data_IF_386191399060
#
_entry.id   IF_386191399060
#
_cell.length_a   1.000
_cell.length_b   1.000
_cell.length_c   1.000
_cell.angle_alpha   90.00
_cell.angle_beta   90.00
_cell.angle_gamma   90.00
#
_symmetry.space_group_name_H-M   'P 1'
#
loop_
_entity.id
_entity.type
_entity.pdbx_description
1 polymer ?
#
# COMPACT_ATOMS: atom_id res chain seq x y z
N UNK A 1 37.53 -23.64 80.29
CA UNK A 1 36.18 -22.65 80.59
C UNK A 1 35.61 -23.08 78.98
N UNK A 2 35.13 -24.15 78.28
CA UNK A 2 34.70 -24.50 77.13
C UNK A 2 32.76 -24.20 77.29
N UNK A 3 32.55 -23.34 76.55
CA UNK A 3 31.61 -23.00 75.59
C UNK A 3 31.31 -22.22 74.65
N UNK A 4 32.40 -22.63 73.54
CA UNK A 4 32.54 -22.42 72.36
C UNK A 4 31.83 -23.00 71.58
N UNK A 5 30.90 -24.53 72.06
CA UNK A 5 30.61 -25.24 70.66
C UNK A 5 29.06 -24.71 70.57
N UNK A 6 28.12 -24.23 71.05
CA UNK A 6 27.04 -24.07 70.84
C UNK A 6 26.61 -22.99 69.55
N UNK A 7 27.49 -21.77 69.41
CA UNK A 7 27.24 -20.72 68.53
C UNK A 7 27.17 -21.35 66.84
N UNK A 8 28.13 -21.95 66.31
CA UNK A 8 27.93 -22.82 65.20
C UNK A 8 26.58 -23.84 64.52
N UNK A 9 26.11 -24.45 65.83
CA UNK A 9 25.32 -25.35 66.21
C UNK A 9 24.00 -24.45 65.94
N UNK A 10 23.65 -23.44 66.18
CA UNK A 10 22.61 -22.65 66.31
C UNK A 10 22.15 -21.51 64.78
N UNK A 11 23.40 -21.62 64.33
CA UNK A 11 23.61 -20.67 62.76
C UNK A 11 23.06 -22.12 61.88
N UNK A 12 24.06 -23.27 62.36
CA UNK A 12 23.49 -24.32 61.50
C UNK A 12 21.79 -24.72 61.07
N UNK A 13 21.44 -25.08 62.34
CA UNK A 13 19.74 -24.87 62.40
C UNK A 13 18.85 -23.69 62.25
N UNK A 14 19.46 -22.46 62.25
CA UNK A 14 18.81 -21.26 61.15
C UNK A 14 18.90 -21.74 59.87
N UNK A 15 20.62 -21.78 59.13
CA UNK A 15 20.43 -22.18 57.68
C UNK A 15 19.59 -23.52 56.94
N UNK A 16 19.50 -24.28 57.86
CA UNK A 16 18.68 -25.31 57.44
C UNK A 16 17.20 -25.40 57.50
N UNK A 17 16.65 -24.14 58.19
CA UNK A 17 15.03 -24.08 58.76
C UNK A 17 15.40 -22.84 57.39
N UNK A 18 16.01 -21.94 56.78
CA UNK A 18 16.08 -20.86 55.41
C UNK A 18 16.25 -21.51 54.16
N UNK A 19 16.50 -22.32 54.22
CA UNK A 19 16.86 -23.39 53.10
C UNK A 19 16.29 -23.43 52.14
N UNK A 20 14.89 -23.87 52.86
CA UNK A 20 13.54 -24.14 52.22
C UNK A 20 12.73 -23.12 51.94
N UNK A 21 13.43 -21.85 52.51
CA UNK A 21 12.04 -20.94 52.23
C UNK A 21 13.02 -19.94 51.40
N UNK A 22 14.28 -19.82 50.87
CA UNK A 22 15.37 -19.64 49.20
C UNK A 22 14.57 -19.93 48.22
N UNK A 23 13.54 -20.85 48.33
CA UNK A 23 13.35 -21.04 46.86
C UNK A 23 12.25 -20.32 46.82
N UNK A 24 11.91 -19.16 46.84
CA UNK A 24 11.12 -17.99 46.34
C UNK A 24 11.86 -16.65 45.91
N UNK A 25 13.19 -16.43 45.94
CA UNK A 25 14.41 -15.50 45.78
C UNK A 25 15.40 -15.99 45.02
N UNK A 26 15.01 -16.43 43.47
CA UNK A 26 16.06 -16.31 42.32
C UNK A 26 15.47 -17.00 41.30
N UNK A 27 15.28 -15.69 40.57
CA UNK A 27 14.73 -16.46 39.02
C UNK A 27 14.90 -14.00 39.31
N UNK A 28 16.22 -14.34 39.48
CA UNK A 28 17.17 -13.34 39.01
C UNK A 28 18.54 -13.70 38.28
N UNK A 29 18.51 -14.02 37.19
CA UNK A 29 19.67 -14.00 36.26
C UNK A 29 20.41 -12.86 36.56
N UNK A 30 21.95 -12.55 36.24
CA UNK A 30 22.32 -11.92 36.12
C UNK A 30 22.51 -11.27 34.90
N UNK A 31 21.13 -10.19 34.21
CA UNK A 31 21.48 -9.40 33.37
C UNK A 31 22.77 -8.08 33.36
N UNK A 32 23.76 -8.47 32.15
CA UNK A 32 24.35 -7.13 31.89
C UNK A 32 23.56 -6.14 31.72
N UNK A 33 23.94 -5.43 32.80
CA UNK A 33 23.09 -3.59 32.58
C UNK A 33 23.51 -3.76 31.17
N UNK A 34 22.95 -3.76 29.83
CA UNK A 34 23.46 -2.73 28.92
C UNK A 34 21.21 -1.72 28.87
N UNK A 35 21.62 -1.17 30.15
CA UNK A 35 20.93 -0.10 30.14
C UNK A 35 20.46 0.75 28.62
N UNK A 36 19.94 0.09 27.97
CA UNK A 36 19.30 0.56 26.39
C UNK A 36 19.27 -0.04 25.83
N UNK A 37 18.34 -2.05 25.71
CA UNK A 37 17.76 -2.17 25.04
C UNK A 37 16.25 -2.26 24.59
N UNK A 38 15.76 -0.77 24.52
CA UNK A 38 14.91 -0.67 23.49
C UNK A 38 15.06 -1.68 22.54
N UNK A 39 15.08 -2.40 22.38
CA UNK A 39 14.89 -3.54 21.33
C UNK A 39 12.89 -3.54 21.14
N UNK A 40 13.20 -3.69 19.63
CA UNK A 40 11.93 -4.14 19.36
C UNK A 40 11.13 -5.25 19.69
N UNK A 41 10.80 -5.47 20.57
CA UNK A 41 9.79 -6.48 21.17
C UNK A 41 8.60 -6.86 20.08
N UNK A 42 8.62 -8.08 19.04
CA UNK A 42 7.65 -8.18 18.32
C UNK A 42 6.44 -8.07 19.43
N UNK A 43 5.47 -7.55 18.86
CA UNK A 43 3.84 -8.20 19.50
C UNK A 43 3.32 -9.70 19.06
N UNK A 44 4.09 -10.06 18.28
CA UNK A 44 3.78 -11.46 18.25
C UNK A 44 4.71 -12.07 18.10
N UNK A 45 5.37 -12.43 18.80
CA UNK A 45 6.29 -13.65 19.91
C UNK A 45 4.76 -14.90 18.97
N UNK A 46 5.95 -15.75 18.14
CA UNK A 46 4.67 -17.30 18.00
C UNK A 46 4.92 -17.76 19.42
N UNK A 47 4.31 -17.93 20.32
CA UNK A 47 4.39 -18.60 21.43
C UNK A 47 3.53 -19.70 20.60
N UNK A 48 4.04 -20.72 20.48
CA UNK A 48 3.27 -21.91 19.92
C UNK A 48 3.08 -23.02 21.10
N UNK A 49 1.59 -22.61 21.94
CA UNK A 49 1.38 -23.41 23.22
C UNK A 49 -0.06 -23.31 23.11
N UNK A 50 -0.35 -24.20 24.18
CA UNK A 50 -1.65 -24.80 23.75
C UNK A 50 -2.79 -22.72 24.42
N UNK A 51 -2.14 -22.59 25.27
CA UNK A 51 -2.88 -21.28 25.61
C UNK A 51 -2.82 -19.71 24.54
N UNK A 52 -1.96 -20.21 23.57
CA UNK A 52 -2.24 -18.82 22.64
C UNK A 52 -3.23 -18.95 21.82
N UNK A 53 -3.98 -18.03 21.88
CA UNK A 53 -5.46 -17.68 21.53
C UNK A 53 -5.40 -16.49 20.53
N UNK A 54 -5.53 -16.10 18.96
CA UNK A 54 -6.08 -14.91 18.61
C UNK A 54 -6.98 -14.44 19.30
N UNK A 55 -7.98 -14.67 20.13
CA UNK A 55 -9.54 -14.32 20.78
C UNK A 55 -9.20 -13.41 22.09
N UNK A 56 -8.22 -13.61 22.33
CA UNK A 56 -7.80 -12.20 23.75
C UNK A 56 -6.39 -11.63 23.02
N UNK A 57 -7.10 -10.36 23.06
CA UNK A 57 -6.21 -9.33 22.26
C UNK A 57 -5.46 -9.01 23.63
N UNK A 58 -5.60 -8.97 24.74
CA UNK A 58 -4.60 -8.59 26.05
C UNK A 58 -3.56 -9.38 25.95
N UNK A 59 -4.01 -10.48 25.39
CA UNK A 59 -2.10 -11.41 25.71
C UNK A 59 -1.24 -11.28 24.98
N UNK A 60 -2.23 -10.04 23.94
CA UNK A 60 -0.31 -9.63 23.29
C UNK A 60 0.07 -7.88 24.07
N UNK A 61 1.89 -8.28 24.03
CA UNK A 61 2.32 -6.83 24.42
C UNK A 61 2.42 -6.24 23.45
N UNK A 62 1.75 -5.85 22.60
CA UNK A 62 1.19 -4.47 21.91
C UNK A 62 1.83 -2.77 22.05
N UNK A 63 2.75 -2.97 23.01
CA UNK A 63 3.51 -1.47 23.23
C UNK A 63 4.73 -1.68 24.04
N UNK A 64 5.14 -0.49 23.00
CA UNK A 64 7.03 -0.13 23.42
C UNK A 64 6.87 0.83 23.54
N UNK A 65 8.13 1.64 24.03
CA UNK A 65 7.96 3.20 24.21
C UNK A 65 7.39 3.69 23.58
N UNK A 66 7.12 3.21 21.84
CA UNK A 66 7.35 3.96 20.98
C UNK A 66 5.88 4.15 20.26
N UNK A 67 5.28 2.93 20.48
CA UNK A 67 4.02 2.87 20.33
C UNK A 67 2.79 2.29 21.51
N UNK A 68 1.54 2.67 21.35
CA UNK A 68 -0.06 2.54 22.24
C UNK A 68 -0.72 2.16 21.46
N UNK A 69 -1.54 0.72 22.04
CA UNK A 69 -2.64 0.84 21.34
C UNK A 69 -3.97 1.73 22.25
N UNK A 70 -4.42 2.05 21.05
CA UNK A 70 -5.86 3.17 21.18
C UNK A 70 -6.73 2.92 21.10
N UNK A 71 -6.97 1.77 20.74
CA UNK A 71 -8.35 1.63 19.91
C UNK A 71 -8.21 0.50 19.17
N UNK A 72 -9.64 -0.76 19.31
CA UNK A 72 -9.74 -1.92 18.26
C UNK A 72 -10.52 -2.09 17.69
N UNK A 73 -10.76 -2.64 16.81
CA UNK A 73 -11.74 -2.79 15.73
C UNK A 73 -11.48 -4.10 15.23
N UNK A 74 -12.58 -5.30 15.86
CA UNK A 74 -12.55 -6.44 14.74
C UNK A 74 -12.95 -5.65 13.42
N UNK A 75 -12.80 -6.54 12.02
CA UNK A 75 -12.78 -5.98 10.77
C UNK A 75 -14.31 -6.57 10.69
N UNK A 76 -15.79 -6.15 11.18
CA UNK A 76 -16.69 -7.30 10.85
C UNK A 76 -17.82 -6.02 11.66
N UNK A 77 -18.87 -5.42 10.86
CA UNK A 77 -20.35 -5.10 11.23
C UNK A 77 -20.79 -6.43 12.01
N UNK A 78 -21.48 -7.94 11.47
CA UNK A 78 -22.35 -8.64 12.22
C UNK A 78 -21.84 -9.90 12.33
N UNK A 79 -20.65 -10.28 11.52
CA UNK A 79 -20.15 -12.07 11.39
C UNK A 79 -20.66 -12.39 10.07
N UNK A 80 -21.25 -11.62 9.49
CA UNK A 80 -21.39 -11.83 7.64
C UNK A 80 -20.56 -11.72 6.75
N UNK A 81 -20.14 -12.81 6.00
CA UNK A 81 -19.06 -12.15 4.86
C UNK A 81 -20.14 -11.77 3.53
N UNK A 82 -21.48 -11.79 3.30
CA UNK A 82 -21.68 -11.81 2.16
C UNK A 82 -22.77 -10.69 2.42
N UNK A 83 -23.47 -9.83 1.39
CA UNK A 83 -24.55 -8.90 1.79
C UNK A 83 -25.86 -10.08 1.97
N UNK A 84 -27.02 -9.82 2.48
CA UNK A 84 -27.79 -10.17 2.43
C UNK A 84 -28.50 -10.28 1.00
N UNK A 85 -29.43 -11.35 0.71
CA UNK A 85 -30.16 -11.55 -1.29
C UNK A 85 -30.89 -10.55 -1.35
N UNK A 86 -30.75 -9.53 -0.55
CA UNK A 86 -31.59 -8.35 -0.96
C UNK A 86 -30.90 -6.70 -1.59
N UNK A 87 -29.75 -7.27 -1.44
CA UNK A 87 -28.89 -6.51 -2.09
C UNK A 87 -27.96 -6.96 -3.23
N UNK A 88 -27.55 -6.04 -4.25
CA UNK A 88 -26.81 -6.22 -5.57
C UNK A 88 -25.70 -6.56 -5.17
N UNK A 89 -24.85 -8.05 -6.11
CA UNK A 89 -23.31 -8.10 -5.62
C UNK A 89 -22.55 -6.72 -5.90
N UNK A 90 -23.12 -5.84 -6.67
CA UNK A 90 -22.82 -4.71 -7.02
C UNK A 90 -22.65 -3.37 -5.53
N UNK A 91 -23.08 -4.07 -5.02
CA UNK A 91 -23.51 -2.87 -3.61
C UNK A 91 -22.95 -3.65 -2.32
N UNK A 92 -22.16 -2.34 -1.65
CA UNK A 92 -21.94 -2.92 -0.11
C UNK A 92 -23.29 -2.59 0.85
N UNK A 93 -22.58 -2.74 2.22
CA UNK A 93 -23.82 -2.75 3.22
C UNK A 93 -23.46 -1.88 4.41
N UNK A 94 -24.10 -1.28 4.82
CA UNK A 94 -23.83 -0.42 6.41
C UNK A 94 -23.69 -1.29 7.51
N UNK A 95 -22.86 -0.47 8.15
CA UNK A 95 -22.81 -1.03 9.48
C UNK A 95 -23.05 -0.09 10.22
N UNK A 96 -23.24 -0.96 11.60
CA UNK A 96 -24.19 -0.29 13.04
C UNK A 96 -22.57 -0.12 13.73
N UNK A 97 -23.00 1.06 14.38
CA UNK A 97 -22.05 1.21 15.49
C UNK A 97 -22.15 0.59 16.79
N UNK A 98 -23.22 0.02 17.25
CA UNK A 98 -23.34 -1.08 17.85
C UNK A 98 -22.95 -2.32 17.70
N UNK A 99 -22.67 -2.64 16.17
CA UNK A 99 -21.74 -3.86 16.04
C UNK A 99 -20.35 -4.34 15.63
N UNK A 100 -19.39 -2.85 16.38
CA UNK A 100 -18.31 -2.94 16.97
C UNK A 100 -17.55 -3.54 17.96
N UNK A 101 -17.07 -4.40 17.61
CA UNK A 101 -16.40 -5.55 18.46
C UNK A 101 -17.34 -6.94 18.93
N UNK A 102 -18.22 -6.60 18.14
CA UNK A 102 -19.55 -7.95 18.59
C UNK A 102 -19.50 -9.59 17.58
N UNK A 103 -18.38 -9.65 16.73
CA UNK A 103 -18.12 -11.14 15.80
C UNK A 103 -17.24 -10.53 15.33
N UNK A 104 -16.63 -12.16 15.05
CA UNK A 104 -15.00 -12.16 14.42
C UNK A 104 -14.80 -11.74 13.25
N UNK A 105 -14.29 -11.14 12.59
CA UNK A 105 -13.54 -10.92 11.35
C UNK A 105 -14.02 -11.61 10.49
N UNK A 106 -14.68 -11.39 9.22
CA UNK A 106 -15.04 -12.31 7.83
C UNK A 106 -13.78 -12.97 7.49
N UNK A 107 -13.37 -14.00 6.72
CA UNK A 107 -12.34 -14.34 5.97
C UNK A 107 -11.46 -15.32 6.78
N UNK A 108 -10.33 -15.82 5.91
CA UNK A 108 -9.14 -16.74 6.59
C UNK A 108 -7.85 -15.75 6.41
N UNK A 109 -6.85 -16.13 7.26
CA UNK A 109 -5.89 -15.18 7.38
C UNK A 109 -5.11 -14.70 5.61
N UNK A 110 -5.11 -13.48 5.30
CA UNK A 110 -4.78 -13.16 3.86
C UNK A 110 -4.26 -12.11 4.19
N UNK A 111 -4.05 -11.64 3.00
CA UNK A 111 -3.04 -9.95 2.96
C UNK A 111 -3.82 -9.05 2.97
N UNK A 112 -3.54 -8.30 3.88
CA UNK A 112 -4.27 -6.96 4.17
C UNK A 112 -3.60 -5.65 3.43
N UNK A 113 -4.28 -4.84 2.62
CA UNK A 113 -3.63 -3.62 2.56
C UNK A 113 -4.49 -2.42 2.92
N UNK A 114 -4.20 -1.96 3.12
CA UNK A 114 -4.70 -0.37 3.57
C UNK A 114 -4.34 0.65 2.59
N UNK A 115 -5.28 1.70 2.82
CA UNK A 115 -5.31 3.38 1.98
C UNK A 115 -6.34 4.36 2.71
N UNK A 116 -6.02 5.46 2.72
CA UNK A 116 -6.71 6.61 3.10
C UNK A 116 -6.47 7.82 3.65
N UNK A 117 -7.13 8.41 4.17
CA UNK A 117 -6.20 9.83 4.27
C UNK A 117 -5.80 10.00 5.81
N UNK A 118 -4.94 9.90 6.15
CA UNK A 118 -4.20 9.85 7.48
C UNK A 118 -3.24 11.48 7.68
N UNK A 119 -3.19 11.82 9.21
CA UNK A 119 -2.76 12.67 9.62
C UNK A 119 -2.89 14.07 9.12
N UNK A 120 -2.13 14.65 8.70
CA UNK A 120 -2.28 15.84 7.54
C UNK A 120 -3.18 16.12 5.81
N UNK A 121 -3.76 14.91 5.46
CA UNK A 121 -4.81 14.54 4.38
C UNK A 121 -6.08 14.45 5.22
N UNK A 122 -5.92 14.23 6.52
CA UNK A 122 -7.46 14.07 7.24
C UNK A 122 -7.66 15.00 6.79
N UNK A 123 -8.28 15.99 5.57
CA UNK A 123 -9.03 17.35 5.40
C UNK A 123 -10.02 17.15 5.10
N UNK A 124 -10.93 18.32 5.22
CA UNK A 124 -12.58 18.21 4.81
C UNK A 124 -12.48 19.27 3.85
N UNK A 125 -12.63 19.34 2.41
CA UNK A 125 -12.36 20.00 1.65
C UNK A 125 -13.51 21.01 1.62
N UNK A 126 -13.79 22.15 0.85
CA UNK A 126 -14.53 23.02 0.46
C UNK A 126 -15.91 22.42 -0.24
N UNK A 127 -16.45 21.57 -0.85
CA UNK A 127 -17.22 20.72 -1.35
C UNK A 127 -18.24 19.84 -0.84
N UNK A 128 -16.86 19.49 0.80
CA UNK A 128 -17.61 18.81 1.37
C UNK A 128 -17.01 17.08 0.92
N UNK A 129 -16.18 17.09 0.35
CA UNK A 129 -15.06 15.82 -0.21
C UNK A 129 -13.61 15.83 0.92
N UNK A 130 -12.99 14.72 0.83
CA UNK A 130 -11.53 14.11 1.78
C UNK A 130 -12.62 13.93 3.15
N UNK A 131 -11.86 13.94 4.14
CA UNK A 131 -12.41 13.41 5.12
C UNK A 131 -11.02 12.33 5.87
N UNK A 132 -11.16 11.53 7.30
CA UNK A 132 -10.39 10.86 7.57
C UNK A 132 -11.39 9.42 7.76
N UNK A 133 -11.03 8.72 6.79
CA UNK A 133 -11.10 7.53 6.41
C UNK A 133 -9.93 6.65 6.25
N UNK A 134 -10.02 5.28 6.86
CA UNK A 134 -9.48 4.15 5.62
C UNK A 134 -9.98 3.04 5.43
N UNK A 135 -9.75 2.47 4.09
CA UNK A 135 -10.01 1.22 3.77
C UNK A 135 -8.90 0.42 3.97
N UNK A 136 -9.86 -1.02 4.67
CA UNK A 136 -9.21 -2.17 4.88
C UNK A 136 -9.46 -3.19 3.72
N UNK A 137 -8.32 -3.85 3.03
CA UNK A 137 -8.67 -5.02 2.28
C UNK A 137 -8.74 -6.08 3.48
N UNK A 138 -9.92 -7.23 3.41
CA UNK A 138 -9.94 -8.30 4.53
C UNK A 138 -10.52 -9.51 3.31
N UNK A 139 -9.00 -10.04 3.05
CA UNK A 139 -9.79 -11.52 1.84
C UNK A 139 -10.78 -11.21 0.59
N UNK A 140 -11.71 -11.22 0.79
CA UNK A 140 -12.69 -10.96 0.12
C UNK A 140 -13.71 -10.18 0.33
N UNK A 141 -13.34 -9.10 1.58
CA UNK A 141 -13.86 -7.81 1.52
C UNK A 141 -13.03 -6.60 1.62
N UNK A 142 -13.71 -5.27 1.53
CA UNK A 142 -12.95 -4.03 2.23
C UNK A 142 -14.13 -3.56 3.13
N UNK A 143 -13.53 -3.46 4.37
CA UNK A 143 -13.88 -2.39 5.07
C UNK A 143 -13.96 -0.67 5.21
N UNK A 144 -14.98 0.28 5.19
CA UNK A 144 -14.67 1.80 5.21
C UNK A 144 -15.26 1.92 6.48
N UNK A 145 -13.68 2.40 6.94
CA UNK A 145 -13.25 2.80 8.45
C UNK A 145 -13.87 4.90 8.77
N UNK A 146 -14.23 5.38 9.22
CA UNK A 146 -14.42 6.29 10.00
C UNK A 146 -13.25 6.51 11.36
N UNK A 147 -11.92 7.33 10.92
CA UNK A 147 -10.85 7.49 11.82
C UNK A 147 -10.26 8.55 12.30
N UNK A 148 -11.64 9.80 12.18
CA UNK A 148 -11.40 10.73 12.70
C UNK A 148 -10.94 10.99 14.29
N UNK A 149 -11.64 9.97 14.43
CA UNK A 149 -11.37 9.73 16.27
C UNK A 149 -10.81 8.33 16.22
N UNK A 150 -9.68 8.88 16.45
CA UNK A 150 -8.36 8.17 17.03
C UNK A 150 -8.43 6.58 18.01
N UNK A 151 -9.16 7.05 18.75
CA UNK A 151 -9.94 6.20 20.27
C UNK A 151 -11.13 5.86 19.81
N UNK A 152 -11.81 6.23 19.07
CA UNK A 152 -13.00 5.85 18.70
C UNK A 152 -13.37 5.56 17.13
N UNK A 153 -12.02 4.79 16.45
CA UNK A 153 -12.93 4.15 14.87
C UNK A 153 -13.73 3.75 14.54
N UNK A 154 -14.93 3.96 13.86
CA UNK A 154 -16.50 3.62 13.59
C UNK A 154 -16.05 2.62 12.07
N UNK A 155 -16.24 1.79 12.18
CA UNK A 155 -16.79 0.99 10.49
C UNK A 155 -17.90 1.29 10.02
N UNK A 156 -17.96 1.59 8.85
CA UNK A 156 -19.27 2.69 8.25
C UNK A 156 -19.80 1.50 7.07
N UNK A 157 -19.49 0.68 6.00
CA UNK A 157 -19.88 -0.26 5.62
C UNK A 157 -18.19 -1.05 5.34
N UNK A 158 -19.28 -2.36 4.65
CA UNK A 158 -18.68 -3.36 4.02
C UNK A 158 -18.73 -3.66 2.38
N UNK A 159 -17.77 -3.54 1.50
CA UNK A 159 -18.12 -4.35 0.30
C UNK A 159 -17.10 -5.56 -0.08
N UNK A 160 -18.22 -6.56 -0.44
CA UNK A 160 -17.72 -8.11 -0.67
C UNK A 160 -17.31 -8.18 -2.30
N UNK A 161 -16.68 -8.65 -2.64
CA UNK A 161 -16.06 -9.27 -3.60
C UNK A 161 -16.03 -10.86 -3.75
N UNK A 162 -17.58 -10.88 -4.38
CA UNK A 162 -17.92 -12.29 -5.10
C UNK A 162 -16.85 -13.35 -6.10
N UNK A 163 -16.00 -12.54 -6.36
CA UNK A 163 -15.23 -13.08 -7.70
C UNK A 163 -13.64 -13.59 -7.00
N UNK A 164 -13.24 -12.54 -5.87
CA UNK A 164 -11.58 -13.02 -5.95
C UNK A 164 -11.66 -12.61 -4.60
N UNK A 165 -10.29 -12.40 -3.94
CA UNK A 165 -9.94 -12.23 -3.43
C UNK A 165 -9.22 -10.77 -3.47
N UNK A 166 -9.55 -9.52 -2.57
CA UNK A 166 -9.01 -8.04 -2.75
C UNK A 166 -7.59 -7.95 -2.22
N UNK A 167 -6.63 -7.77 -3.15
CA UNK A 167 -5.00 -8.22 -3.18
C UNK A 167 -4.82 -6.69 -2.82
N UNK A 168 -5.61 -5.70 -3.27
CA UNK A 168 -4.66 -4.15 -3.26
C UNK A 168 -5.94 -3.25 -3.72
N UNK A 169 -5.74 -2.32 -2.66
CA UNK A 169 -6.78 -0.87 -2.90
C UNK A 169 -5.83 0.37 -3.45
N UNK A 170 -7.07 0.66 -3.57
CA UNK A 170 -5.97 2.38 -3.93
C UNK A 170 -7.41 3.23 -3.67
N UNK A 171 -6.72 4.28 -2.80
CA UNK A 171 -8.50 5.23 -2.63
C UNK A 171 -8.00 6.74 -3.81
N UNK A 172 -8.61 7.61 -4.38
CA UNK A 172 -8.63 8.81 -4.42
C UNK A 172 -8.76 10.27 -3.22
N UNK A 173 -7.77 10.73 -3.11
CA UNK A 173 -7.73 11.64 -2.08
C UNK A 173 -8.98 12.65 -1.68
N UNK A 174 -10.17 13.15 -2.73
CA UNK A 174 -11.28 13.13 -2.19
C UNK A 174 -11.94 12.27 -1.52
N UNK A 175 -11.33 11.05 -1.12
CA UNK A 175 -12.49 10.23 -0.77
C UNK A 175 -13.49 9.58 -1.22
N UNK A 176 -13.75 10.19 -2.43
CA UNK A 176 -14.98 9.20 -3.48
C UNK A 176 -14.69 7.81 -4.35
N UNK A 177 -13.59 7.54 -4.34
CA UNK A 177 -12.94 6.26 -5.36
C UNK A 177 -12.32 5.19 -4.74
N UNK A 178 -12.78 4.09 -4.58
CA UNK A 178 -12.01 2.95 -4.72
C UNK A 178 -11.69 1.95 -5.72
N UNK A 179 -10.07 1.68 -6.55
CA UNK A 179 -9.84 0.99 -6.86
C UNK A 179 -9.31 -0.58 -6.02
N UNK A 180 -9.89 -1.51 -6.76
CA UNK A 180 -9.84 -2.75 -5.94
C UNK A 180 -8.69 -3.84 -6.89
N UNK A 181 -7.79 -4.51 -6.35
CA UNK A 181 -7.29 -5.63 -7.34
C UNK A 181 -8.03 -6.75 -6.85
N UNK A 182 -8.88 -7.83 -8.15
CA UNK A 182 -8.96 -9.20 -7.89
C UNK A 182 -7.80 -10.28 -8.32
N UNK A 183 -7.42 -10.90 -7.20
CA UNK A 183 -6.26 -12.10 -7.51
C UNK A 183 -7.18 -13.20 -7.40
N UNK A 184 -6.94 -14.62 -8.40
CA UNK A 184 -7.00 -15.72 -7.91
C UNK A 184 -6.17 -16.34 -6.89
N UNK A 185 -6.80 -16.99 -5.99
CA UNK A 185 -5.79 -18.09 -5.56
C UNK A 185 -5.77 -19.09 -5.67
N UNK A 186 -4.62 -19.81 -5.99
CA UNK A 186 -4.43 -21.19 -6.35
C UNK A 186 -4.54 -21.95 -5.32
N UNK A 187 -5.39 -23.22 -5.20
CA UNK A 187 -5.72 -24.47 -4.39
C UNK A 187 -4.73 -24.37 -3.40
N UNK A 188 -3.44 -24.50 -3.08
CA UNK A 188 -2.88 -24.77 -2.08
C UNK A 188 -2.83 -24.86 -0.35
N UNK A 189 -3.10 -23.33 -0.10
CA UNK A 189 -3.14 -22.75 1.00
C UNK A 189 -4.45 -21.92 2.06
N UNK A 190 -5.42 -21.60 0.76
CA UNK A 190 -6.97 -20.88 1.40
C UNK A 190 -7.79 -21.70 1.08
N UNK A 191 -8.63 -22.00 2.16
CA UNK A 191 -10.06 -22.84 1.38
C UNK A 191 -11.27 -21.95 0.56
N UNK A 192 -10.94 -22.81 -0.14
CA UNK A 192 -12.08 -22.61 -1.78
C UNK A 192 -13.14 -22.20 -1.18
N UNK A 193 -13.93 -20.93 -1.45
CA UNK A 193 -15.69 -20.85 -0.91
C UNK A 193 -16.52 -22.22 -2.06
N UNK A 194 -17.43 -22.63 -1.25
CA UNK A 194 -17.96 -24.04 -1.68
C UNK A 194 -18.67 -23.82 -2.96
N UNK A 195 -18.53 -25.31 -3.37
CA UNK A 195 -18.42 -25.94 -5.05
C UNK A 195 -19.70 -25.48 -5.29
N UNK A 196 -20.61 -24.28 -5.38
CA UNK A 196 -21.92 -23.94 -6.38
C UNK A 196 -21.91 -22.09 -6.66
N UNK A 197 -21.01 -22.02 -5.49
CA UNK A 197 -20.65 -20.27 -5.95
C UNK A 197 -19.33 -20.73 -6.73
N UNK A 198 -19.62 -20.56 -8.49
CA UNK A 198 -18.60 -20.88 -9.22
C UNK A 198 -18.23 -19.46 -9.63
N UNK A 199 -16.89 -18.99 -8.43
CA UNK A 199 -16.25 -17.80 -8.74
C UNK A 199 -15.64 -18.03 -10.20
N UNK A 200 -15.39 -17.46 -11.19
CA UNK A 200 -15.23 -17.52 -12.33
C UNK A 200 -13.46 -17.13 -12.52
N UNK A 201 -12.60 -16.66 -11.20
CA UNK A 201 -11.97 -16.89 -11.24
C UNK A 201 -10.73 -16.10 -12.03
N UNK A 202 -11.54 -15.25 -12.39
CA UNK A 202 -10.59 -14.21 -13.31
C UNK A 202 -9.95 -12.71 -12.72
N UNK A 203 -8.77 -12.79 -12.51
CA UNK A 203 -8.11 -11.35 -11.99
C UNK A 203 -8.77 -10.06 -12.95
N UNK A 204 -8.85 -9.65 -11.98
CA UNK A 204 -9.83 -8.16 -12.16
C UNK A 204 -9.78 -6.89 -11.83
N UNK A 205 -9.89 -5.70 -12.42
CA UNK A 205 -9.69 -4.48 -11.45
C UNK A 205 -11.50 -3.99 -11.64
N UNK A 206 -12.01 -3.72 -10.35
CA UNK A 206 -13.17 -2.95 -9.53
C UNK A 206 -12.88 -1.55 -9.73
N UNK A 207 -14.02 -0.22 -10.10
CA UNK A 207 -13.91 0.88 -9.54
C UNK A 207 -15.21 0.73 -8.77
N UNK A 208 -14.93 1.04 -7.33
CA UNK A 208 -16.39 1.39 -6.54
C UNK A 208 -16.20 2.69 -6.29
N UNK A 209 -17.62 3.43 -6.49
CA UNK A 209 -17.91 4.82 -5.80
C UNK A 209 -18.40 4.49 -4.16
N UNK A 210 -17.64 5.33 -3.40
CA UNK A 210 -17.83 5.75 -1.99
C UNK A 210 -18.05 6.13 -1.37
N UNK A 211 -18.46 7.80 -2.34
CA UNK A 211 -18.95 9.34 -1.82
C UNK A 211 -20.00 9.34 -1.09
N UNK A 212 -21.09 7.79 -0.56
CA UNK A 212 -21.39 7.34 0.25
C UNK A 212 -20.51 6.79 1.12
N UNK A 213 -20.17 6.86 2.40
CA UNK A 213 -19.13 5.86 2.92
C UNK A 213 -20.25 4.48 3.41
N UNK A 214 -21.19 4.61 3.79
CA UNK A 214 -22.65 3.53 3.91
C UNK A 214 -23.15 2.69 2.79
N UNK A 215 -22.37 2.89 1.93
CA UNK A 215 -23.23 2.18 0.78
C UNK A 215 -21.99 2.18 -0.85
N UNK A 216 -21.20 1.25 -0.43
CA UNK A 216 -20.29 1.79 -1.74
C UNK A 216 -20.72 0.77 -2.82
N UNK A 217 -20.28 0.92 -4.49
CA UNK A 217 -21.03 0.85 -5.27
C UNK A 217 -20.24 0.36 -6.57
N UNK A 218 -19.97 -0.81 -6.75
CA UNK A 218 -19.24 -1.10 -8.38
C UNK A 218 -19.80 -0.24 -9.47
N UNK A 219 -18.83 0.13 -9.88
CA UNK A 219 -19.42 1.48 -11.10
C UNK A 219 -18.72 1.33 -12.24
N UNK A 220 -17.40 0.43 -12.42
CA UNK A 220 -16.54 0.26 -13.52
C UNK A 220 -15.66 -1.47 -13.34
N UNK A 221 -15.66 -1.88 -14.38
CA UNK A 221 -14.70 -3.34 -14.40
C UNK A 221 -13.82 -3.46 -15.40
N UNK A 222 -12.70 -4.23 -15.24
CA UNK A 222 -11.79 -4.69 -16.04
C UNK A 222 -11.88 -6.08 -16.20
N UNK A 223 -12.04 -7.40 -17.08
CA UNK A 223 -12.36 -8.44 -17.23
C UNK A 223 -11.25 -9.15 -17.61
N UNK A 224 -10.21 -8.27 -18.32
CA UNK A 224 -9.13 -9.00 -19.42
C UNK A 224 -7.64 -8.78 -18.58
N UNK A 225 -7.55 -9.80 -18.17
CA UNK A 225 -6.59 -10.13 -16.99
C UNK A 225 -4.91 -9.83 -18.04
N UNK A 226 -4.42 -8.74 -17.55
CA UNK A 226 -3.26 -9.67 -16.51
C UNK A 226 -3.60 -8.63 -15.50
N UNK A 227 -4.34 -8.60 -14.31
CA UNK A 227 -3.97 -8.04 -13.39
C UNK A 227 -3.64 -9.53 -12.20
N UNK A 228 -2.34 -9.17 -11.70
CA UNK A 228 -2.00 -10.02 -11.11
C UNK A 228 -1.11 -9.51 -9.96
N UNK A 229 -0.89 -9.56 -9.00
CA UNK A 229 0.14 -8.95 -7.72
C UNK A 229 -0.50 -7.66 -7.54
N UNK A 230 0.17 -6.84 -6.10
CA UNK A 230 -0.65 -5.84 -5.62
C UNK A 230 -0.15 -4.39 -6.22
N UNK A 231 0.21 -4.38 -6.95
CA UNK A 231 1.07 -3.33 -7.72
C UNK A 231 0.00 -1.75 -8.44
N UNK A 232 -0.77 -1.71 -8.27
CA UNK A 232 -1.50 -0.31 -8.75
C UNK A 232 -1.54 0.63 -8.44
N UNK A 233 -1.97 2.18 -9.10
CA UNK A 233 -2.10 3.37 -8.48
C UNK A 233 -3.20 4.05 -9.29
N UNK A 234 -3.61 5.04 -8.71
CA UNK A 234 -4.85 5.96 -9.92
C UNK A 234 -4.42 7.24 -9.76
N UNK A 235 -4.91 8.29 -10.62
CA UNK A 235 -4.93 8.80 -10.47
C UNK A 235 -6.08 10.22 -11.45
N UNK A 236 -6.98 11.32 -10.55
CA UNK A 236 -7.88 12.42 -11.32
C UNK A 236 -7.27 13.42 -12.11
N UNK A 237 -7.77 13.44 -13.09
CA UNK A 237 -7.61 14.33 -14.66
C UNK A 237 -8.75 15.49 -14.19
N UNK A 238 -8.54 16.54 -13.85
CA UNK A 238 -9.92 17.49 -14.20
C UNK A 238 -9.27 18.79 -15.07
N UNK A 239 -8.27 18.70 -15.86
CA UNK A 239 -7.61 19.75 -16.96
C UNK A 239 -7.91 18.90 -18.33
N UNK A 240 -8.40 17.60 -18.17
CA UNK A 240 -8.02 16.94 -19.96
C UNK A 240 -9.24 17.15 -20.79
N UNK A 241 -8.73 17.62 -21.46
CA UNK A 241 -9.70 17.71 -22.42
C UNK A 241 -10.07 16.51 -23.62
N UNK A 242 -9.52 15.14 -23.44
CA UNK A 242 -10.01 13.73 -23.98
C UNK A 242 -11.19 13.05 -23.15
N UNK A 243 -12.22 13.58 -22.68
CA UNK A 243 -12.82 12.69 -21.99
C UNK A 243 -13.67 12.57 -22.83
N UNK A 244 -14.72 11.00 -22.69
CA UNK A 244 -15.41 10.59 -23.76
C UNK A 244 -16.46 11.05 -23.92
N UNK A 245 -17.05 11.28 -22.70
CA UNK A 245 -18.38 12.14 -22.63
C UNK A 245 -18.12 13.73 -22.15
N UNK A 246 -18.89 14.75 -22.84
CA UNK A 246 -18.41 15.86 -22.50
C UNK A 246 -19.26 16.63 -21.27
N UNK A 247 -19.71 15.97 -20.10
CA UNK A 247 -20.25 16.04 -18.86
C UNK A 247 -18.94 15.33 -17.86
N UNK A 248 -17.91 15.01 -18.32
CA UNK A 248 -16.82 14.51 -17.20
C UNK A 248 -15.52 15.86 -17.04
N UNK A 249 -16.06 16.50 -16.11
CA UNK A 249 -15.17 17.79 -15.92
C UNK A 249 -14.07 17.10 -15.33
N UNK A 250 -14.00 15.75 -14.87
CA UNK A 250 -12.90 14.92 -14.18
C UNK A 250 -12.69 13.32 -14.61
N UNK A 251 -11.28 13.08 -15.07
CA UNK A 251 -11.12 11.69 -15.45
C UNK A 251 -10.67 11.03 -14.43
N UNK A 252 -10.86 9.96 -14.93
CA UNK A 252 -10.26 9.06 -12.99
C UNK A 252 -9.05 7.67 -14.64
N UNK A 253 -7.99 8.06 -13.99
CA UNK A 253 -6.84 6.94 -14.89
C UNK A 253 -6.54 6.24 -13.59
N UNK A 254 -6.10 4.70 -14.10
CA UNK A 254 -5.72 3.34 -13.16
C UNK A 254 -4.32 3.35 -14.28
N UNK A 255 -3.03 3.01 -13.30
CA UNK A 255 -1.83 2.78 -13.85
C UNK A 255 -1.67 0.95 -12.90
N UNK A 256 -1.59 0.06 -13.80
CA UNK A 256 -1.48 -1.41 -13.49
C UNK A 256 -0.42 -2.12 -14.14
N UNK A 257 0.20 -2.72 -13.22
CA UNK A 257 0.98 -4.00 -13.62
C UNK A 257 0.19 -5.28 -14.93
N UNK A 258 1.30 -5.31 -15.52
CA UNK A 258 0.95 -6.74 -16.28
C UNK A 258 1.72 -7.51 -15.63
N UNK A 259 1.38 -9.14 -14.47
CA UNK A 259 1.77 -9.56 -13.93
C UNK A 259 2.48 -10.85 -14.57
N UNK A 260 2.87 -10.80 -16.06
CA UNK A 260 3.18 -11.57 -16.83
C UNK A 260 5.11 -10.97 -17.09
N UNK A 261 5.95 -11.61 -16.52
CA UNK A 261 7.54 -11.24 -16.93
C UNK A 261 7.90 -11.66 -18.08
N UNK A 262 7.30 -11.95 -18.91
CA UNK A 262 7.61 -11.95 -20.54
C UNK A 262 7.89 -10.79 -21.04
N UNK A 263 9.31 -10.88 -21.67
CA UNK A 263 9.32 -9.93 -22.57
C UNK A 263 8.56 -9.71 -24.25
N UNK A 264 8.33 -11.03 -24.52
CA UNK A 264 7.67 -11.14 -25.81
C UNK A 264 6.24 -11.67 -25.10
N UNK A 265 5.01 -11.08 -26.43
CA UNK A 265 3.57 -11.94 -27.14
C UNK A 265 3.61 -13.32 -26.80
N UNK A 266 3.69 -14.61 -25.49
CA UNK A 266 3.62 -15.53 -25.87
C UNK A 266 2.27 -16.45 -26.14
N UNK A 267 1.76 -17.37 -25.69
CA UNK A 267 0.66 -17.77 -26.21
C UNK A 267 -0.62 -17.75 -25.55
N UNK A 268 -0.59 -16.60 -24.64
CA UNK A 268 -1.61 -15.84 -23.14
C UNK A 268 -2.47 -15.30 -24.12
N UNK A 269 -2.38 -14.47 -25.34
CA UNK A 269 -3.64 -13.86 -25.59
C UNK A 269 -3.74 -12.47 -25.32
N UNK A 270 -2.58 -11.84 -24.20
CA UNK A 270 -2.57 -10.71 -23.60
C UNK A 270 -1.18 -9.60 -24.84
N UNK A 271 -2.04 -8.85 -25.32
CA UNK A 271 -1.36 -7.71 -26.31
C UNK A 271 -0.40 -6.75 -26.01
N UNK A 272 -0.12 -6.04 -24.71
CA UNK A 272 0.69 -5.33 -24.16
C UNK A 272 1.19 -5.86 -22.90
N UNK A 273 2.62 -5.50 -23.08
CA UNK A 273 3.48 -6.21 -21.70
C UNK A 273 4.01 -4.91 -20.79
N UNK A 274 4.14 -5.12 -19.81
CA UNK A 274 4.91 -4.32 -18.51
C UNK A 274 3.52 -3.00 -17.87
N UNK A 275 3.32 -1.87 -17.49
CA UNK A 275 3.14 -0.99 -17.04
C UNK A 275 1.89 -0.72 -18.41
N UNK A 276 0.73 -0.83 -17.75
CA UNK A 276 -1.16 -0.40 -18.42
C UNK A 276 -1.60 0.62 -17.96
N UNK A 277 -1.77 1.45 -18.81
CA UNK A 277 -2.40 2.70 -18.36
C UNK A 277 -4.30 2.62 -18.64
N UNK A 278 -5.07 2.95 -18.04
CA UNK A 278 -6.85 2.84 -18.34
C UNK A 278 -7.32 3.90 -17.71
N UNK A 279 -8.34 4.26 -18.69
CA UNK A 279 -9.39 5.29 -18.78
C UNK A 279 -10.59 4.48 -18.05
N UNK A 280 -11.18 5.31 -16.69
CA UNK A 280 -12.28 4.81 -16.52
C UNK A 280 -13.47 5.77 -17.07
N UNK A 281 -13.94 5.45 -18.33
CA UNK A 281 -15.34 6.22 -18.79
C UNK A 281 -15.99 6.99 -18.22
N UNK A 282 -16.45 7.89 -18.36
CA UNK A 282 -17.83 8.57 -17.59
C UNK A 282 -16.97 9.71 -16.29
N UNK A 283 -15.99 9.70 -15.78
CA UNK A 283 -15.13 10.09 -14.67
C UNK A 283 -15.91 10.24 -13.38
N UNK A 284 -16.08 11.41 -12.55
CA UNK A 284 -16.22 11.83 -11.68
C UNK A 284 -17.98 11.93 -11.25
N UNK A 285 -18.31 12.44 -11.66
CA UNK A 285 -19.97 13.33 -12.21
C UNK A 285 -20.61 12.23 -12.73
N UNK A 286 -20.54 11.57 -14.13
CA UNK A 286 -21.68 10.88 -14.75
C UNK A 286 -22.21 9.51 -13.82
N UNK A 287 -21.70 9.12 -12.43
CA UNK A 287 -21.61 8.55 -11.70
C UNK A 287 -23.00 8.28 -10.49
N UNK A 288 -23.59 9.43 -10.95
CA UNK A 288 -24.67 9.31 -9.75
C UNK A 288 -26.13 10.31 -10.28
N UNK A 289 -27.26 10.51 -10.43
CA UNK A 289 -27.70 10.23 -9.07
C UNK A 289 -29.43 10.20 -10.24
N UNK A 290 -29.56 9.99 -12.05
CA UNK A 290 -30.64 9.97 -12.22
C UNK A 290 -30.69 8.94 -13.25
N UNK A 291 -29.96 7.50 -13.30
CA UNK A 291 -29.69 6.17 -13.67
C UNK A 291 -30.95 5.48 -13.03
N UNK A 292 -31.88 4.62 -13.81
CA UNK A 292 -32.40 3.57 -12.79
C UNK A 292 -31.78 2.51 -12.68
N UNK A 293 -32.39 1.63 -11.61
CA UNK A 293 -31.49 0.64 -11.22
C UNK A 293 -31.33 -0.22 -12.02
N UNK A 294 -31.72 -0.54 -13.69
CA UNK A 294 -31.58 -1.63 -14.87
C UNK A 294 -29.47 -0.80 -15.22
N UNK A 295 -29.67 0.29 -14.99
CA UNK A 295 -28.64 1.26 -15.39
C UNK A 295 -27.17 1.58 -14.28
N UNK A 296 -28.08 1.85 -13.41
CA UNK A 296 -26.86 1.71 -11.60
C UNK A 296 -26.13 0.41 -12.06
N UNK A 297 -26.48 -0.45 -11.99
CA UNK A 297 -26.15 -1.92 -11.68
C UNK A 297 -25.56 -2.42 -12.59
N UNK A 298 -24.89 -1.86 -13.88
CA UNK A 298 -24.54 -2.74 -15.14
C UNK A 298 -22.74 -2.02 -14.80
N UNK A 299 -22.09 -2.98 -14.25
CA UNK A 299 -20.60 -2.43 -14.57
C UNK A 299 -20.24 -1.88 -15.64
N UNK A 300 -19.13 -0.66 -15.85
CA UNK A 300 -18.83 -0.97 -17.39
C UNK A 300 -17.01 -1.14 -17.42
N UNK A 301 -17.47 -1.20 -18.74
CA UNK A 301 -16.01 -1.64 -19.33
C UNK A 301 -14.90 -0.26 -18.99
N UNK A 302 -13.84 -0.56 -17.92
CA UNK A 302 -12.34 0.37 -18.03
C UNK A 302 -11.93 0.21 -19.12
N UNK A 303 -11.22 1.10 -19.53
CA UNK A 303 -10.72 1.30 -21.39
C UNK A 303 -9.24 1.49 -21.19
N UNK A 304 -8.02 0.50 -22.17
CA UNK A 304 -7.07 0.38 -21.97
C UNK A 304 -6.87 1.90 -22.81
N UNK A 305 -5.80 3.14 -22.24
CA UNK A 305 -5.50 3.98 -22.53
C UNK A 305 -4.40 4.41 -22.88
N UNK A 306 -3.35 3.89 -22.29
CA UNK A 306 -1.93 3.84 -22.26
C UNK A 306 -1.06 2.49 -21.85
N UNK A 307 0.25 2.76 -21.95
CA UNK A 307 1.38 1.39 -21.40
C UNK A 307 2.61 2.12 -21.49
N UNK A 308 3.24 1.74 -20.99
CA UNK A 308 4.52 1.56 -20.89
C UNK A 308 5.52 0.17 -20.39
N UNK A 309 6.37 0.08 -21.34
CA UNK A 309 7.79 -0.72 -21.36
C UNK A 309 8.95 -0.44 -21.71
N UNK A 310 9.76 -1.01 -20.66
CA UNK A 310 11.14 -0.74 -20.75
C UNK A 310 11.73 -1.08 -22.01
N UNK A 311 12.15 -0.28 -22.63
CA UNK A 311 13.41 -0.58 -23.86
C UNK A 311 13.88 -1.96 -23.41
N UNK A 312 14.52 -3.28 -23.94
CA UNK A 312 15.21 -3.99 -23.52
C UNK A 312 16.71 -4.03 -23.50
N UNK A 313 17.05 -2.92 -24.18
CA UNK A 313 18.31 -2.81 -24.19
C UNK A 313 18.50 -1.53 -22.93
N UNK A 314 17.56 -1.91 -21.91
CA UNK A 314 17.89 -1.22 -21.19
C UNK A 314 17.57 -1.11 -19.22
N UNK A 315 17.01 -2.46 -19.86
CA UNK A 315 16.60 -3.27 -18.56
C UNK A 315 18.18 -4.08 -17.32
N UNK A 316 19.48 -3.55 -17.81
CA UNK A 316 20.36 -4.51 -17.65
C UNK A 316 20.39 -6.18 -17.38
N UNK A 317 19.50 -6.58 -17.55
CA UNK A 317 19.17 -7.87 -17.93
C UNK A 317 18.06 -8.71 -16.88
N UNK A 318 17.20 -7.69 -16.30
CA UNK A 318 15.99 -7.30 -15.31
C UNK A 318 14.74 -8.02 -16.47
N UNK A 319 13.61 -8.24 -15.73
CA UNK A 319 12.36 -8.50 -16.60
C UNK A 319 11.76 -7.20 -16.61
N UNK A 320 10.31 -7.21 -17.17
CA UNK A 320 9.54 -6.74 -17.61
C UNK A 320 8.39 -6.79 -16.42
N UNK A 321 8.48 -7.87 -15.80
CA UNK A 321 7.35 -7.58 -14.68
C UNK A 321 7.61 -6.41 -13.90
N UNK A 322 6.58 -6.17 -13.83
CA UNK A 322 6.01 -4.18 -12.51
C UNK A 322 5.31 -5.26 -11.62
N UNK A 323 6.98 -4.83 -10.82
CA UNK A 323 6.68 -4.72 -9.46
C UNK A 323 5.85 -3.78 -8.71
N UNK A 324 5.66 -2.41 -8.99
CA UNK A 324 4.51 -1.50 -8.17
C UNK A 324 4.75 -0.06 -9.16
N UNK A 325 3.75 0.40 -9.15
CA UNK A 325 3.21 1.74 -9.68
C UNK A 325 2.99 2.85 -8.28
N UNK A 326 3.92 3.86 -8.32
CA UNK A 326 3.43 4.45 -7.49
C UNK A 326 3.30 6.50 -7.87
N UNK A 327 2.28 6.55 -8.21
CA UNK A 327 1.92 8.37 -8.59
C UNK A 327 2.34 9.13 -7.70
N UNK A 328 3.10 9.98 -7.87
CA UNK A 328 3.22 11.71 -7.30
C UNK A 328 3.51 12.71 -8.46
N UNK A 329 2.58 13.42 -7.91
CA UNK A 329 3.38 15.36 -8.26
C UNK A 329 4.49 15.83 -7.80
N UNK A 330 5.30 16.51 -8.83
CA UNK A 330 6.72 16.68 -8.65
C UNK A 330 6.36 18.11 -7.85
N UNK A 331 6.71 18.61 -6.82
CA UNK A 331 6.27 19.65 -6.08
C UNK A 331 6.96 20.96 -6.48
N UNK A 332 7.96 21.10 -7.65
CA UNK A 332 8.06 22.56 -8.09
C UNK A 332 7.35 22.05 -9.46
N UNK A 333 7.83 21.48 -10.42
CA UNK A 333 7.43 21.20 -11.83
C UNK A 333 6.01 21.03 -12.25
N UNK A 334 5.17 20.52 -11.47
CA UNK A 334 3.70 20.00 -11.16
C UNK A 334 3.80 19.08 -12.00
N UNK A 335 4.78 18.15 -12.35
CA UNK A 335 4.68 16.88 -13.57
C UNK A 335 3.95 16.02 -12.66
N UNK A 336 3.25 15.15 -13.49
CA UNK A 336 2.66 14.22 -12.90
C UNK A 336 3.14 12.66 -13.57
N UNK A 337 4.25 12.39 -12.51
CA UNK A 337 5.19 11.62 -12.44
C UNK A 337 4.99 10.00 -12.23
N UNK A 338 4.83 8.93 -12.84
CA UNK A 338 4.49 7.29 -12.43
C UNK A 338 5.95 6.66 -11.32
N UNK A 339 6.11 6.85 -10.66
CA UNK A 339 7.59 5.30 -10.30
C UNK A 339 7.01 4.26 -10.59
N UNK A 340 7.76 3.38 -11.44
CA UNK A 340 7.47 1.89 -11.53
C UNK A 340 8.53 1.16 -11.00
N UNK A 341 8.66 0.08 -10.21
CA UNK A 341 9.54 -0.76 -10.24
C UNK A 341 9.40 -1.63 -10.94
N UNK A 342 10.49 -2.48 -11.42
CA UNK A 342 10.63 -3.49 -12.36
C UNK A 342 11.66 -4.55 -11.37
N UNK A 343 11.53 -5.58 -12.07
CA UNK A 343 11.87 -6.71 -11.48
C UNK A 343 13.42 -7.22 -11.99
N UNK A 344 14.32 -6.70 -11.08
CA UNK A 344 16.02 -6.22 -11.41
C UNK A 344 16.26 -5.56 -12.77
N UNK A 345 14.97 -4.85 -13.07
CA UNK A 345 15.30 -3.70 -14.54
C UNK A 345 15.48 -2.16 -14.21
N UNK A 346 14.73 -2.40 -12.17
CA UNK A 346 15.53 -1.16 -11.77
C UNK A 346 13.79 -0.10 -11.65
N UNK A 347 13.59 1.18 -11.55
CA UNK A 347 13.06 1.69 -11.06
C UNK A 347 12.85 2.59 -12.52
N UNK A 348 11.58 3.31 -13.29
CA UNK A 348 11.31 3.73 -14.12
C UNK A 348 10.27 5.39 -14.13
N UNK A 349 10.95 6.38 -13.92
CA UNK A 349 9.69 7.64 -14.15
C UNK A 349 9.51 7.93 -15.33
N UNK A 350 8.16 7.68 -15.46
CA UNK A 350 7.48 8.46 -16.62
C UNK A 350 6.55 8.94 -16.74
N UNK A 351 6.32 10.14 -17.23
CA UNK A 351 5.76 12.02 -17.02
C UNK A 351 4.16 10.89 -17.99
N UNK A 352 3.06 11.28 -16.57
CA UNK A 352 1.79 10.84 -16.91
C UNK A 352 0.80 12.57 -17.06
N UNK A 353 1.12 13.54 -17.01
CA UNK A 353 1.25 14.74 -16.65
C UNK A 353 -0.08 15.13 -17.81
N UNK A 354 0.57 14.41 -19.40
CA UNK A 354 -1.07 15.26 -20.29
C UNK A 354 -1.31 13.67 -21.05
N UNK A 355 -2.18 13.07 -20.78
CA UNK A 355 -2.09 11.74 -21.20
C UNK A 355 -3.36 12.26 -22.60
N UNK A 356 -3.28 11.56 -23.44
CA UNK A 356 -3.51 11.78 -25.17
C UNK A 356 -4.77 12.01 -25.19
N UNK A 357 -5.60 12.87 -25.96
CA UNK A 357 -6.83 12.98 -26.45
C UNK A 357 -7.45 11.49 -27.11
N UNK A 358 -6.31 10.78 -28.10
CA UNK A 358 -6.73 9.34 -28.31
C UNK A 358 -5.99 8.67 -27.94
N UNK A 359 -6.51 7.34 -27.65
CA UNK A 359 -5.96 6.39 -27.04
C UNK A 359 -4.75 6.11 -27.69
N UNK A 360 -3.39 5.25 -26.78
CA UNK A 360 -2.40 4.63 -27.14
C UNK A 360 -2.49 3.79 -26.57
N UNK A 361 -3.04 2.30 -26.93
CA UNK A 361 -2.92 1.25 -26.03
C UNK A 361 -1.74 0.27 -25.94
N UNK A 362 -0.84 0.99 -27.16
CA UNK A 362 0.33 0.17 -27.08
C UNK A 362 1.61 1.28 -26.54
N UNK A 363 1.35 2.17 -26.46
CA UNK A 363 2.77 3.19 -25.64
C UNK A 363 3.51 3.79 -26.35
N UNK A 364 2.91 3.82 -27.40
CA UNK A 364 4.12 4.14 -29.26
C UNK A 364 4.80 5.56 -28.34
N UNK A 365 4.13 6.34 -27.85
CA UNK A 365 3.88 7.90 -27.87
C UNK A 365 3.98 7.97 -26.44
N UNK A 366 3.12 7.58 -25.43
CA UNK A 366 2.73 8.04 -24.31
C UNK A 366 2.36 6.73 -23.12
N UNK A 367 2.77 7.09 -22.17
CA UNK A 367 3.53 7.90 -21.38
C UNK A 367 5.08 7.81 -21.56
N UNK A 368 5.98 8.83 -21.99
CA UNK A 368 7.32 8.93 -22.14
C UNK A 368 8.15 8.67 -21.14
N UNK A 369 9.16 8.01 -20.61
CA UNK A 369 10.31 7.72 -19.79
C UNK A 369 10.99 9.23 -19.81
N UNK A 370 10.84 9.76 -18.37
CA UNK A 370 11.83 11.01 -18.49
C UNK A 370 13.03 10.62 -17.12
N UNK A 371 13.06 9.47 -16.27
CA UNK A 371 14.13 9.25 -15.56
C UNK A 371 14.07 7.68 -15.48
N UNK A 372 15.42 7.02 -14.87
CA UNK A 372 15.11 5.89 -14.59
C UNK A 372 16.32 6.07 -13.35
N UNK A 373 16.54 4.36 -12.88
CA UNK A 373 17.34 4.17 -11.73
C UNK A 373 17.39 2.47 -11.95
N UNK A 374 18.99 2.67 -11.85
CA UNK A 374 19.37 1.31 -12.46
C UNK A 374 20.77 0.96 -12.15
N UNK A 375 21.54 0.03 -12.09
CA UNK A 375 22.70 -0.92 -12.22
C UNK A 375 23.61 -0.62 -13.17
N UNK A 376 22.89 -0.24 -13.85
CA UNK A 376 23.95 -0.31 -15.53
C UNK A 376 23.88 1.34 -16.03
N UNK A 377 25.05 1.61 -16.94
CA UNK A 377 24.74 2.63 -17.67
C UNK A 377 24.17 2.97 -18.86
N UNK A 378 22.83 3.13 -18.67
CA UNK A 378 21.71 2.81 -19.84
C UNK A 378 21.35 4.32 -20.85
N UNK A 379 22.18 5.58 -19.85
CA UNK A 379 21.57 7.08 -20.18
C UNK A 379 22.48 7.84 -19.70
N UNK A 380 23.42 8.94 -20.32
CA UNK A 380 24.20 9.89 -19.94
C UNK A 380 23.75 10.98 -19.64
N UNK A 381 22.16 11.15 -19.55
CA UNK A 381 21.36 12.52 -20.06
C UNK A 381 19.73 11.98 -18.84
N UNK A 382 19.09 13.27 -18.19
CA UNK A 382 17.91 13.10 -17.84
C UNK A 382 18.39 13.80 -16.57
N UNK A 383 17.04 14.11 -15.92
CA UNK A 383 16.95 14.80 -14.79
C UNK A 383 16.88 13.83 -13.45
N UNK A 384 17.22 12.32 -13.49
CA UNK A 384 16.94 11.60 -12.71
C UNK A 384 18.88 10.55 -12.58
N UNK A 385 19.04 11.00 -14.11
CA UNK A 385 20.42 10.95 -14.62
C UNK A 385 21.74 10.41 -14.06
N UNK A 386 23.06 10.20 -14.28
CA UNK A 386 23.96 9.74 -12.99
C UNK A 386 25.16 10.22 -12.14
N UNK A 387 24.35 11.34 -12.04
CA UNK A 387 24.98 12.23 -10.49
C UNK A 387 23.42 12.46 -9.63
N UNK A 388 22.65 11.83 -10.08
CA UNK A 388 21.63 12.38 -9.64
C UNK A 388 21.07 10.79 -8.49
N UNK A 389 21.40 9.95 -9.27
CA UNK A 389 20.09 8.48 -8.51
C UNK A 389 21.11 7.25 -8.15
N UNK A 390 21.72 6.74 -9.64
CA UNK A 390 22.49 5.50 -9.29
C UNK A 390 23.61 4.97 -8.62
N UNK A 391 22.68 3.87 -8.16
CA UNK A 391 22.83 3.25 -7.07
C UNK A 391 24.45 3.30 -6.50
N UNK A 392 25.00 4.19 -5.26
CA UNK A 392 25.79 3.75 -4.32
C UNK A 392 27.10 3.08 -4.90
N UNK A 393 28.00 3.56 -5.64
CA UNK A 393 29.40 3.29 -6.71
C UNK A 393 29.53 1.77 -6.69
N UNK A 394 28.15 1.12 -6.48
CA UNK A 394 27.77 -0.29 -7.31
C UNK A 394 28.31 -0.41 -8.82
N UNK A 395 29.09 -1.21 -8.72
CA UNK A 395 29.66 -2.08 -10.39
C UNK A 395 28.27 -2.96 -10.93
N UNK A 396 28.13 -2.70 -12.23
CA UNK A 396 26.80 -3.49 -12.77
C UNK A 396 26.67 -5.41 -12.34
N UNK A 397 27.79 -6.07 -12.14
CA UNK A 397 27.78 -6.95 -11.53
C UNK A 397 27.55 -7.32 -10.07
N UNK A 398 27.72 -5.99 -9.29
CA UNK A 398 26.74 -6.25 -7.98
C UNK A 398 25.39 -5.66 -8.00
N UNK A 399 25.01 -5.08 -8.97
CA UNK A 399 23.77 -4.85 -9.56
C UNK A 399 22.98 -6.31 -9.80
N UNK A 400 23.47 -6.59 -10.77
CA UNK A 400 23.50 -7.98 -11.11
C UNK A 400 23.72 -9.08 -10.17
N UNK A 401 23.66 -9.19 -8.84
CA UNK A 401 24.33 -10.30 -7.94
C UNK A 401 22.50 -10.42 -7.16
N UNK A 402 21.54 -11.34 -7.11
CA UNK A 402 20.52 -11.39 -6.42
C UNK A 402 20.83 -11.77 -4.70
N UNK A 403 21.95 -12.11 -4.89
CA UNK A 403 22.35 -12.29 -3.21
C UNK A 403 22.47 -11.06 -2.25
N UNK A 404 22.93 -9.49 -3.55
CA UNK A 404 22.67 -8.43 -2.41
C UNK A 404 21.65 -7.65 -2.74
N UNK A 405 20.44 -8.31 -3.08
CA UNK A 405 19.22 -6.89 -2.91
C UNK A 405 18.68 -6.52 -3.95
N UNK A 406 19.84 -6.13 -5.22
CA UNK A 406 19.31 -5.29 -6.42
C UNK A 406 17.41 -6.00 -7.00
N UNK A 407 17.85 -6.96 -7.49
CA UNK A 407 16.80 -7.78 -8.27
C UNK A 407 14.99 -7.95 -7.82
N UNK A 408 15.74 -7.07 -6.31
CA UNK A 408 14.29 -7.11 -5.57
C UNK A 408 14.14 -5.46 -5.47
N UNK A 409 13.97 -4.59 -5.89
CA UNK A 409 13.28 -2.98 -5.97
C UNK A 409 12.16 -3.61 -5.76
N UNK A 410 11.13 -2.96 -4.72
CA UNK A 410 9.67 -3.72 -4.23
C UNK A 410 9.37 -2.35 -4.50
N UNK A 411 9.35 -1.26 -3.76
CA UNK A 411 8.54 -0.08 -3.49
C UNK A 411 9.49 1.08 -3.78
N UNK A 412 8.74 1.95 -4.41
CA UNK A 412 9.10 3.61 -4.11
C UNK A 412 8.25 4.30 -3.30
N UNK A 413 8.73 5.21 -2.58
CA UNK A 413 8.15 6.15 -1.81
C UNK A 413 8.74 7.50 -1.72
N UNK A 414 8.28 8.61 -3.00
CA UNK A 414 8.28 9.92 -3.22
C UNK A 414 8.07 10.91 -1.81
N UNK A 415 9.24 11.61 -1.54
CA UNK A 415 8.86 12.40 -0.68
C UNK A 415 8.04 13.81 -1.14
N UNK A 416 7.14 14.17 -0.29
CA UNK A 416 6.34 15.32 -0.32
C UNK A 416 6.90 16.45 -0.64
N UNK A 417 8.16 16.51 0.10
CA UNK A 417 8.97 17.41 0.40
C UNK A 417 10.57 17.46 -0.61
N UNK A 418 10.76 18.56 -0.95
CA UNK A 418 11.80 18.90 -1.66
C UNK A 418 12.93 19.01 -0.72
N UNK A 419 14.39 18.42 -1.02
CA UNK A 419 15.39 18.41 0.29
C UNK A 419 16.50 18.80 -0.38
N UNK A 420 17.36 19.44 0.00
CA UNK A 420 18.48 20.27 -0.33
C UNK A 420 20.13 19.09 -0.27
N UNK A 421 20.50 18.45 -0.91
CA UNK A 421 21.84 17.08 -0.45
C UNK A 421 22.68 18.10 0.84
N UNK A 422 22.58 16.88 1.58
CA UNK A 422 23.02 17.23 2.91
C UNK A 422 22.54 18.05 4.09
N UNK A 423 21.23 18.52 3.97
CA UNK A 423 20.46 19.11 5.19
C UNK A 423 19.28 18.70 4.93
N UNK A 424 18.22 19.00 5.96
CA UNK A 424 16.86 18.68 6.18
C UNK A 424 16.21 20.18 6.39
N UNK A 425 15.09 20.21 5.81
CA UNK A 425 14.04 21.57 5.96
C UNK A 425 14.03 22.15 7.24
N UNK A 426 14.45 21.23 8.31
CA UNK A 426 14.50 22.00 10.09
C UNK A 426 15.56 22.54 10.46
N UNK A 427 16.61 22.43 9.56
CA UNK A 427 18.54 22.48 9.99
C UNK A 427 18.15 24.44 9.93
N UNK A 428 18.75 24.95 10.94
CA UNK A 428 19.01 26.67 10.85
C UNK A 428 19.72 26.80 9.17
N UNK A 429 18.85 27.45 8.61
CA UNK A 429 19.01 28.26 7.21
C UNK A 429 20.85 28.85 7.07
N UNK A 430 21.16 29.23 7.77
CA UNK A 430 22.36 29.41 8.04
C UNK A 430 23.75 28.32 8.26
N UNK A 431 23.44 26.89 8.62
CA UNK A 431 23.93 25.80 7.97
C UNK A 431 23.58 25.46 6.67
N UNK A 432 23.17 25.99 6.28
CA UNK A 432 22.63 25.61 4.65
C UNK A 432 24.10 25.51 3.09
N UNK A 433 24.51 24.61 2.81
CA UNK A 433 25.58 24.74 1.82
C UNK A 433 25.12 26.16 1.07
N UNK A 434 26.22 26.78 0.71
CA UNK A 434 26.19 27.98 -0.30
C UNK A 434 25.49 27.51 -1.51
N UNK A 435 25.42 26.51 -2.38
CA UNK A 435 25.02 26.19 -3.29
C UNK A 435 23.07 26.17 -2.97
N UNK A 436 22.66 25.63 -2.15
CA UNK A 436 21.61 25.66 -1.32
C UNK A 436 20.81 27.07 -1.46
N UNK A 437 19.40 27.36 -2.23
CA UNK A 437 18.98 28.63 -2.24
C UNK A 437 18.25 28.98 -0.70
N UNK A 438 17.48 29.91 -0.42
CA UNK A 438 16.84 30.17 0.35
C UNK A 438 15.55 28.95 0.78
N UNK A 439 15.25 28.24 -0.48
CA UNK A 439 14.23 27.14 -0.86
C UNK A 439 14.04 26.77 -2.23
N UNK A 440 13.29 26.31 -2.81
CA UNK A 440 12.85 25.80 -4.16
C UNK A 440 12.64 27.18 -5.09
N UNK A 441 11.66 28.13 -3.88
CA UNK A 441 11.49 29.15 -4.89
C UNK A 441 12.64 30.27 -5.52
N UNK A 442 13.68 29.38 -4.56
CA UNK A 442 15.02 30.62 -4.92
C UNK A 442 15.42 30.79 -6.66
N UNK A 443 14.95 31.99 -7.10
CA UNK A 443 15.43 32.08 -8.63
C UNK A 443 16.72 31.80 -8.89
N UNK A 444 17.94 31.97 -8.54
CA UNK A 444 19.01 31.70 -8.35
C UNK A 444 19.49 30.45 -8.26
N UNK A 445 19.15 29.42 -7.15
CA UNK A 445 19.64 27.97 -6.68
C UNK A 445 18.31 27.07 -6.29
N UNK A 446 17.39 27.59 -6.61
CA UNK A 446 15.73 26.40 -6.45
C UNK A 446 16.30 25.12 -7.25
N UNK A 447 16.71 24.79 -8.07
CA UNK A 447 17.05 24.12 -9.26
C UNK A 447 18.42 22.52 -8.28
N UNK A 448 18.67 23.53 -7.09
CA UNK A 448 19.31 22.39 -6.17
C UNK A 448 18.68 21.44 -5.66
N UNK A 449 17.34 21.67 -5.30
CA UNK A 449 16.79 21.24 -4.34
C UNK A 449 16.19 20.05 -5.35
N UNK A 450 16.19 18.51 -4.79
CA UNK A 450 15.89 17.26 -5.31
C UNK A 450 14.71 17.11 -4.58
N UNK A 451 14.07 16.06 -5.48
CA UNK A 451 12.82 15.39 -4.94
C UNK A 451 13.62 13.83 -5.37
N UNK A 452 13.57 13.65 -3.21
CA UNK A 452 14.04 12.02 -2.76
C UNK A 452 12.72 11.32 -3.05
N UNK A 453 13.75 10.10 -3.57
CA UNK A 453 12.80 8.70 -3.52
C UNK A 453 13.00 7.84 -2.65
N UNK A 454 12.85 7.33 -1.59
CA UNK A 454 12.89 6.36 -0.98
C UNK A 454 12.57 5.16 -1.28
N UNK A 455 13.62 4.37 -1.49
CA UNK A 455 13.66 3.39 -2.34
C UNK A 455 14.40 1.94 -1.55
N UNK A 456 13.41 0.61 -1.38
CA UNK A 456 13.59 -0.13 -0.63
C UNK A 456 13.90 -1.54 -1.27
N UNK A 457 14.57 -2.45 -1.22
CA UNK A 457 14.84 -3.88 -1.68
C UNK A 457 14.04 -4.48 -0.90
N UNK A 458 13.64 -5.52 -1.38
CA UNK A 458 12.73 -6.88 -0.68
C UNK A 458 13.64 -7.73 0.71
#
# INVERSE_FOLDING_TARGET
MTRTTQFPMLIMVFLMVAAPMSGCIAIFKPDSSDSNNEGWVDPVMEIEDENHSHSDLFSHRLSTSNTKLIDYHNLNCDGEVTPPAEFDDTMGRPCLESSKNTGPTPGDNSEISIEGNFDEDCEIYADGTGGCYAYVSSYNQFEILDISSPNNIQMLSTYYAEVARIIDIKVTPDNNWVLINHELTNSELDPIPNDDDANSGMNRLDVIYVGDKTSPVKVAEWNNPPAGFHNQDLHVYCDWDGALDPREECSLFLFGADPYPEMVEGSSGTFYKGTQVFYVPMGLESWLPNQNNEQQNSSREILRWGGYTPEPHTTCGGSIFNHDNVYFEHPITKQKLLVVSYWGAGLRLVDVSDPPTVADPLGVSWPPEVGRWLGCPTADDGWYGPDGGGHANMSPEEWLDSNQGNDNIHYAVPMDNLVCSGISEIDPMETWPEKCGSGPDDATFGINWRHFTYIAPE
#
